data_IF_675683194197
#
_entry.id   IF_675683194197
#
_cell.length_a   1.000
_cell.length_b   1.000
_cell.length_c   1.000
_cell.angle_alpha   90.00
_cell.angle_beta   90.00
_cell.angle_gamma   90.00
#
_symmetry.space_group_name_H-M   'P 1'
#
loop_
_entity.id
_entity.type
_entity.pdbx_description
1 polymer ?
#
# COMPACT_ATOMS: atom_id res chain seq x y z
N UNK A 1 11.69 7.19 -13.45
CA UNK A 1 11.06 5.91 -12.62
C UNK A 1 9.53 6.47 -12.62
N UNK A 2 8.94 5.94 -12.93
CA UNK A 2 7.17 6.18 -12.85
C UNK A 2 7.04 6.78 -11.12
N UNK A 3 7.24 6.18 -10.55
CA UNK A 3 6.98 5.96 -9.09
C UNK A 3 7.62 6.50 -8.19
N UNK A 4 8.58 6.88 -8.43
CA UNK A 4 9.65 7.48 -7.59
C UNK A 4 9.55 8.99 -7.24
N UNK A 5 9.13 8.98 -5.61
CA UNK A 5 8.27 10.26 -5.58
C UNK A 5 8.10 10.24 -4.34
N UNK A 6 7.79 11.33 -3.32
CA UNK A 6 6.97 11.55 -1.95
C UNK A 6 5.43 12.08 -2.46
N UNK A 7 4.39 11.31 -1.51
CA UNK A 7 3.05 11.19 -2.00
C UNK A 7 2.32 11.30 -0.02
N UNK A 8 1.82 12.32 -0.58
CA UNK A 8 0.73 12.79 0.36
C UNK A 8 -0.19 12.23 0.15
N UNK A 9 -1.23 11.40 1.67
CA UNK A 9 -2.65 11.53 1.93
C UNK A 9 -3.36 12.22 1.26
N UNK A 10 -3.74 11.93 -0.18
CA UNK A 10 -4.92 13.07 -0.16
C UNK A 10 -6.51 13.06 0.66
N UNK A 11 -6.89 11.59 -0.04
CA UNK A 11 -8.03 11.15 0.42
C UNK A 11 -8.11 9.78 0.40
N UNK A 12 -9.00 9.04 1.01
CA UNK A 12 -8.97 7.22 1.39
C UNK A 12 -10.73 7.12 1.32
N UNK A 13 -11.20 6.12 1.14
CA UNK A 13 -12.70 5.76 0.97
C UNK A 13 -12.54 4.33 1.67
N UNK A 14 -13.75 4.45 2.19
CA UNK A 14 -14.16 2.60 2.43
C UNK A 14 -13.10 2.10 3.50
N UNK A 15 -12.06 3.03 4.24
CA UNK A 15 -10.81 2.50 5.16
C UNK A 15 -11.57 2.10 6.04
N UNK A 16 -12.56 2.82 7.10
CA UNK A 16 -13.20 1.98 8.00
C UNK A 16 -13.54 0.86 7.77
N UNK A 17 -14.46 0.45 6.98
CA UNK A 17 -14.91 -0.78 6.89
C UNK A 17 -13.54 -1.77 6.23
N UNK A 18 -13.10 -1.77 5.72
CA UNK A 18 -11.51 -1.86 5.53
C UNK A 18 -11.02 -2.70 6.92
N UNK A 19 -10.50 -1.97 7.62
CA UNK A 19 -10.48 -2.25 9.18
C UNK A 19 -11.11 -2.81 9.93
N UNK A 20 -12.55 -2.63 9.70
CA UNK A 20 -13.35 -3.88 10.59
C UNK A 20 -13.24 -4.71 9.94
N UNK A 21 -13.21 -4.76 8.84
CA UNK A 21 -13.39 -6.11 8.29
C UNK A 21 -12.07 -7.11 8.24
N UNK A 22 -10.79 -6.61 8.46
CA UNK A 22 -9.77 -6.99 8.82
C UNK A 22 -9.35 -7.40 10.26
N UNK A 23 -10.03 -6.57 11.00
CA UNK A 23 -10.34 -6.29 12.85
C UNK A 23 -8.80 -5.37 13.16
N UNK A 24 -8.93 -5.09 12.23
CA UNK A 24 -7.41 -3.44 12.83
C UNK A 24 -8.19 -2.30 12.56
N UNK A 25 -9.25 -1.98 13.02
CA UNK A 25 -10.01 -0.84 13.99
C UNK A 25 -9.08 0.14 14.48
N UNK A 26 -7.98 -0.29 15.37
CA UNK A 26 -7.10 0.00 16.22
C UNK A 26 -6.31 0.44 15.32
N UNK A 27 -5.66 0.42 14.44
CA UNK A 27 -4.63 0.68 13.67
C UNK A 27 -5.37 1.98 12.61
N UNK A 28 -6.90 2.59 12.88
CA UNK A 28 -7.51 3.80 11.68
C UNK A 28 -6.27 4.63 12.49
N UNK A 29 -5.55 5.17 11.50
CA UNK A 29 -4.67 6.49 11.10
C UNK A 29 -5.54 7.21 10.49
N UNK A 30 -5.94 8.91 11.56
CA UNK A 30 -6.99 9.67 10.83
C UNK A 30 -5.63 10.72 10.08
N UNK A 31 -4.12 10.55 10.34
CA UNK A 31 -3.66 11.33 10.11
C UNK A 31 -2.80 11.25 8.43
N UNK A 32 -2.20 12.21 7.97
CA UNK A 32 -2.05 12.26 6.34
C UNK A 32 -0.77 11.23 6.54
N UNK A 33 -0.52 10.08 6.11
CA UNK A 33 -0.03 9.20 5.68
C UNK A 33 1.30 9.83 4.25
N UNK A 34 2.09 10.24 4.95
CA UNK A 34 3.43 10.26 3.65
C UNK A 34 3.78 9.12 3.33
N UNK A 35 3.82 8.57 1.74
CA UNK A 35 4.38 7.45 1.14
C UNK A 35 5.56 8.15 0.08
N UNK A 36 6.77 7.52 0.52
CA UNK A 36 7.59 7.57 -0.57
C UNK A 36 8.23 6.64 -1.35
N UNK A 37 8.11 6.35 -2.55
CA UNK A 37 8.06 5.18 -3.66
C UNK A 37 9.97 5.51 -4.06
N UNK A 38 10.89 4.60 -4.05
CA UNK A 38 11.83 4.61 -4.63
C UNK A 38 11.98 3.35 -5.60
N UNK A 39 11.75 3.72 -7.00
CA UNK A 39 12.00 2.42 -7.51
C UNK A 39 13.12 2.31 -7.84
N UNK A 40 14.18 1.06 -8.31
CA UNK A 40 15.38 0.89 -8.68
C UNK A 40 15.20 -0.57 -9.64
N UNK A 41 15.61 0.03 -11.12
CA UNK A 41 14.67 -1.16 -11.86
C UNK A 41 13.60 -2.08 -11.68
N UNK A 42 14.03 -3.44 -11.17
CA UNK A 42 12.77 -4.14 -10.36
C UNK A 42 12.80 -4.06 -8.84
N UNK A 43 13.79 -3.66 -8.21
CA UNK A 43 13.25 -2.97 -6.60
C UNK A 43 13.07 -1.51 -6.47
N UNK A 44 11.68 -1.90 -5.31
CA UNK A 44 11.05 -1.06 -5.01
C UNK A 44 11.06 -0.51 -3.11
N UNK A 45 11.43 0.33 -2.71
CA UNK A 45 11.46 1.11 -1.33
C UNK A 45 10.23 1.85 -1.29
N UNK A 46 9.24 0.77 -0.32
CA UNK A 46 8.06 2.07 -0.22
C UNK A 46 8.17 2.14 1.54
N UNK A 47 8.44 3.40 1.26
CA UNK A 47 8.67 4.13 3.06
C UNK A 47 6.88 4.92 3.34
N UNK A 48 6.64 4.52 4.55
CA UNK A 48 5.19 5.05 4.58
C UNK A 48 5.59 5.59 6.14
N UNK A 49 5.20 7.20 6.53
CA UNK A 49 5.90 8.35 7.36
C UNK A 49 4.39 8.09 8.06
N UNK A 50 4.15 8.21 9.24
CA UNK A 50 2.99 9.08 9.82
C UNK A 50 3.56 9.67 10.91
N UNK A 51 2.72 10.55 11.58
CA UNK A 51 3.55 11.46 12.79
C UNK A 51 3.73 11.14 13.83
N UNK A 52 3.88 9.94 14.28
CA UNK A 52 3.94 8.61 15.75
C UNK A 52 4.91 7.58 15.14
N UNK A 53 5.13 6.99 13.39
CA UNK A 53 5.65 5.75 13.14
C UNK A 53 6.38 6.04 12.14
N UNK A 54 7.46 5.34 11.58
CA UNK A 54 7.50 5.34 10.30
C UNK A 54 7.87 4.08 9.64
N UNK A 55 7.53 3.34 8.18
CA UNK A 55 8.02 2.13 8.41
C UNK A 55 8.62 1.77 7.10
N UNK A 56 9.28 0.85 6.58
CA UNK A 56 9.63 0.87 5.44
C UNK A 56 9.82 -0.90 4.92
N UNK A 57 9.32 -0.76 3.64
CA UNK A 57 8.80 -2.13 2.86
C UNK A 57 9.73 -1.95 1.28
N UNK A 58 10.74 -3.13 1.05
CA UNK A 58 12.13 -3.01 0.24
C UNK A 58 11.28 -4.46 -0.37
N UNK A 59 10.66 -4.52 -1.75
CA UNK A 59 10.36 -5.65 -2.20
C UNK A 59 10.53 -5.63 -4.09
N UNK A 60 11.07 -6.80 -4.16
CA UNK A 60 11.53 -6.68 -5.75
C UNK A 60 9.96 -7.81 -6.73
N UNK A 61 9.87 -6.88 -7.42
CA UNK A 61 8.78 -7.74 -9.07
C UNK A 61 9.40 -8.74 -9.72
N UNK A 62 8.49 -9.68 -9.46
CA UNK A 62 8.45 -10.58 -9.88
C UNK A 62 9.32 -12.40 -8.58
N UNK A 63 9.66 -11.35 -7.72
CA UNK A 63 9.68 -12.22 -6.28
C UNK A 63 9.44 -12.21 -5.03
N UNK A 64 8.92 -13.08 -4.08
CA UNK A 64 8.48 -13.41 -3.00
C UNK A 64 9.83 -12.79 -2.47
N UNK A 65 9.17 -11.39 -1.19
CA UNK A 65 9.79 -10.36 -0.83
C UNK A 65 9.03 -10.35 0.82
N UNK A 66 9.43 -10.10 1.74
CA UNK A 66 9.14 -9.85 3.17
C UNK A 66 8.98 -8.33 3.66
N UNK A 67 7.37 -8.17 3.48
CA UNK A 67 6.66 -6.85 3.74
C UNK A 67 6.17 -7.10 5.31
N UNK A 68 6.13 -5.89 5.45
CA UNK A 68 6.03 -5.45 7.20
C UNK A 68 4.82 -4.45 6.82
N UNK A 69 3.59 -5.00 7.59
CA UNK A 69 2.44 -4.42 7.83
C UNK A 69 2.51 -2.94 9.20
N UNK A 70 1.68 -2.12 8.67
CA UNK A 70 1.61 -1.50 10.08
C UNK A 70 1.77 -1.74 11.35
N UNK A 71 1.24 -2.95 11.58
CA UNK A 71 0.93 -3.34 12.73
C UNK A 71 2.61 -4.16 13.42
N UNK A 72 3.36 -3.91 12.35
CA UNK A 72 4.99 -4.88 12.41
C UNK A 72 5.05 -5.72 12.36
N UNK A 73 3.32 -6.45 11.71
CA UNK A 73 3.69 -8.58 11.57
C UNK A 73 4.54 -8.10 10.00
N UNK A 74 5.43 -9.03 10.04
CA UNK A 74 6.15 -9.22 8.62
C UNK A 74 5.58 -10.59 8.34
N UNK A 75 5.57 -10.34 6.76
CA UNK A 75 4.78 -11.76 6.11
C UNK A 75 5.72 -11.72 4.50
N UNK A 76 5.61 -12.87 4.06
CA UNK A 76 6.60 -12.59 2.78
C UNK A 76 5.06 -13.23 1.84
N UNK A 77 5.15 -12.25 0.67
CA UNK A 77 4.12 -12.49 -0.70
C UNK A 77 4.92 -12.25 -2.11
N UNK A 78 4.73 -12.41 -3.26
CA UNK A 78 5.22 -12.66 -4.36
C UNK A 78 4.77 -10.78 -4.74
N UNK A 79 5.14 -10.11 -5.14
CA UNK A 79 5.32 -8.64 -5.74
C UNK A 79 4.66 -8.91 -7.28
N UNK A 80 3.84 -8.79 -7.61
CA UNK A 80 3.72 -8.47 -9.51
C UNK A 80 3.58 -7.34 -10.13
N UNK A 81 4.38 -6.63 -11.14
CA UNK A 81 3.76 -5.49 -11.68
C UNK A 81 3.43 -5.99 -13.32
N UNK A 82 2.10 -5.18 -13.54
CA UNK A 82 2.21 -5.63 -14.83
C UNK A 82 1.54 -4.18 -15.62
N UNK A 83 1.44 -3.71 -16.53
CA UNK A 83 1.10 -2.44 -17.02
C UNK A 83 1.69 -0.95 -16.21
N UNK A 84 2.62 -0.96 -15.26
CA UNK A 84 2.80 -0.17 -14.36
C UNK A 84 1.68 -0.06 -13.28
N UNK A 85 1.17 -1.31 -12.96
CA UNK A 85 0.48 -1.60 -11.65
C UNK A 85 1.23 -2.74 -10.95
N UNK A 86 1.45 -2.27 -9.64
CA UNK A 86 2.04 -3.05 -8.79
C UNK A 86 0.83 -3.98 -8.18
N UNK A 87 1.00 -5.27 -7.79
CA UNK A 87 -0.25 -6.10 -7.41
C UNK A 87 0.71 -6.72 -6.35
N UNK A 88 0.09 -7.42 -5.25
CA UNK A 88 0.56 -7.94 -3.78
C UNK A 88 -1.17 -8.77 -3.75
N UNK A 89 -0.43 -10.13 -3.37
CA UNK A 89 -1.44 -10.89 -3.31
C UNK A 89 -1.37 -11.63 -1.95
N UNK A 90 -2.13 -10.84 -0.66
CA UNK A 90 -2.30 -11.06 0.76
C UNK A 90 -2.63 -12.72 0.87
N UNK A 91 -3.00 -13.00 2.04
CA UNK A 91 -3.72 -14.29 2.10
C UNK A 91 -5.03 -13.78 3.07
N UNK A 92 -5.09 -12.01 3.15
CA UNK A 92 -5.95 -11.64 4.06
C UNK A 92 -6.57 -10.74 2.61
N UNK A 93 -6.02 -10.44 1.85
CA UNK A 93 -6.67 -9.36 0.92
C UNK A 93 -5.69 -9.37 -0.26
N UNK A 94 -6.35 -9.02 -1.45
CA UNK A 94 -5.41 -8.19 -2.29
C UNK A 94 -4.87 -6.73 -2.60
N UNK A 95 -3.57 -6.32 -2.38
CA UNK A 95 -3.05 -4.97 -2.28
C UNK A 95 -2.83 -4.57 -3.82
N UNK A 96 -3.37 -3.66 -4.83
CA UNK A 96 -2.88 -3.08 -5.74
C UNK A 96 -2.43 -1.80 -5.50
N UNK A 97 -0.94 -1.02 -6.27
CA UNK A 97 -0.48 0.30 -6.56
C UNK A 97 -0.55 0.36 -7.71
N UNK A 98 -1.22 1.66 -8.57
CA UNK A 98 -1.13 1.90 -9.54
C UNK A 98 -0.52 3.48 -9.30
N UNK A 99 0.11 4.39 -10.38
CA UNK A 99 0.59 6.17 -10.51
C UNK A 99 -0.73 6.07 -11.89
N UNK A 100 -1.39 7.05 -11.40
CA UNK A 100 -2.71 7.60 -12.25
C UNK A 100 -2.38 9.28 -12.13
N UNK A 101 -1.96 9.94 -13.29
CA UNK A 101 -1.58 11.30 -13.36
C UNK A 101 -1.14 12.00 -12.19
N UNK A 102 0.09 11.36 -12.07
CA UNK A 102 1.28 11.75 -10.78
C UNK A 102 0.33 11.71 -9.47
N UNK A 103 -0.49 10.51 -9.52
CA UNK A 103 -0.76 10.32 -7.91
C UNK A 103 -0.98 8.93 -7.78
N UNK A 104 -0.79 8.74 -6.79
CA UNK A 104 -0.59 7.15 -6.03
C UNK A 104 -1.69 6.77 -5.24
N UNK A 105 -2.21 5.67 -6.21
CA UNK A 105 -3.51 5.33 -6.16
C UNK A 105 -3.06 3.85 -5.74
N UNK A 106 -3.51 3.14 -4.53
CA UNK A 106 -3.70 2.19 -3.44
C UNK A 106 -4.75 1.70 -3.31
N UNK A 107 -5.41 0.48 -4.05
CA UNK A 107 -6.44 -0.35 -3.85
C UNK A 107 -6.04 -2.01 -3.27
N UNK A 108 -6.80 -1.81 -1.84
CA UNK A 108 -6.97 -3.29 -1.26
C UNK A 108 -7.77 -3.84 -1.00
N UNK A 109 -8.16 -5.05 -1.54
CA UNK A 109 -9.41 -5.34 -1.96
C UNK A 109 -10.07 -6.50 -1.00
N UNK A 110 -10.65 -7.14 0.17
CA UNK A 110 -10.63 -8.33 0.62
C UNK A 110 -11.43 -9.37 0.01
N UNK A 111 -10.90 -10.36 -0.23
CA UNK A 111 -11.81 -11.33 -1.43
C UNK A 111 -12.42 -12.19 -0.10
N UNK A 112 -14.16 -12.74 -0.47
CA UNK A 112 -15.11 -12.68 0.54
C UNK A 112 -16.32 -12.25 -0.10
N UNK A 113 -17.71 -13.10 0.86
CA UNK A 113 -18.89 -12.29 0.80
C UNK A 113 -19.36 -11.00 1.06
N UNK A 114 -18.75 -10.12 1.90
CA UNK A 114 -18.24 -8.87 2.37
C UNK A 114 -16.78 -8.52 1.82
N UNK A 115 -17.56 -8.44 0.29
CA UNK A 115 -15.49 -8.04 -0.41
C UNK A 115 -15.47 -6.56 0.11
N UNK A 116 -14.27 -6.08 0.83
CA UNK A 116 -14.49 -4.43 1.12
C UNK A 116 -13.45 -3.74 0.18
N UNK A 117 -13.03 -3.10 -0.76
CA UNK A 117 -12.23 -2.39 -1.54
C UNK A 117 -12.54 -1.36 -1.01
N UNK A 118 -10.96 -0.83 -0.25
CA UNK A 118 -10.28 0.28 0.59
C UNK A 118 -9.64 0.99 -0.69
N UNK A 119 -9.68 2.34 -1.09
CA UNK A 119 -9.12 3.15 -2.14
C UNK A 119 -8.23 4.24 -1.30
N UNK A 120 -6.84 4.60 -1.43
CA UNK A 120 -5.96 5.33 -1.06
C UNK A 120 -5.68 5.87 -1.89
N UNK A 121 -5.50 7.50 -2.18
CA UNK A 121 -5.18 8.04 -3.39
C UNK A 121 -4.51 9.19 -2.53
N UNK A 122 -2.88 9.26 -2.75
CA UNK A 122 -2.13 10.15 -2.62
C UNK A 122 -1.43 10.99 -3.47
N UNK A 123 -1.54 12.55 -3.13
CA UNK A 123 -1.02 13.51 -4.53
C UNK A 123 0.26 13.09 -4.07
N UNK A 124 1.17 13.47 -4.84
CA UNK A 124 3.04 13.89 -5.53
C UNK A 124 3.00 14.74 -4.52
N UNK A 125 4.26 15.65 -3.53
CA UNK A 125 4.67 16.47 -2.75
C UNK A 125 5.77 17.03 -3.49
#
# INVERSE_FOLDING_TARGET
MAFSGKYELESQDKYEEFLEAIGLLNAKTDHKVVTEVVQDGNKFTWTQSIPNWTWSNTFSVGEECELTTMMGSKFKAPVTMEGGKISVQFPQYHFTAELIEDKLVMHCTIPGEKGVTFKRVSRRI
#
